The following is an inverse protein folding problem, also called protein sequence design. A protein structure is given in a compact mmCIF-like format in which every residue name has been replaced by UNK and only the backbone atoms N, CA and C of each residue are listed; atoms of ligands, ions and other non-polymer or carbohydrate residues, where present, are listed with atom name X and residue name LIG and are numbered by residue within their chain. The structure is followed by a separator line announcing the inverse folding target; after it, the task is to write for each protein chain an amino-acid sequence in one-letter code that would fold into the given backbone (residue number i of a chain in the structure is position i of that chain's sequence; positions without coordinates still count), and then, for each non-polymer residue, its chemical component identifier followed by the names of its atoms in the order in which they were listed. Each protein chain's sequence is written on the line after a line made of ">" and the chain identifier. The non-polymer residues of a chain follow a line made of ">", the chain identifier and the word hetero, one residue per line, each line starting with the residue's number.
data_IF_083937578507
#
_entry.id   IF_083937578507
#
_cell.length_a   1.000
_cell.length_b   1.000
_cell.length_c   1.000
_cell.angle_alpha   90.00
_cell.angle_beta   90.00
_cell.angle_gamma   90.00
#
_symmetry.space_group_name_H-M   'P 1'
#
loop_
_entity.id
_entity.type
_entity.pdbx_description
1 polymer ?
#
# COMPACT_ATOMS: atom_id res chain seq x y z
N UNK A 1 -0.75 19.33 2.70
CA UNK A 1 -1.93 19.51 2.21
C UNK A 1 -2.78 20.54 2.62
N UNK A 2 -3.35 21.47 2.00
CA UNK A 2 -3.91 22.57 2.72
C UNK A 2 -5.08 21.87 3.76
N UNK A 3 -5.00 22.10 4.65
CA UNK A 3 -5.98 21.86 6.27
C UNK A 3 -7.18 21.78 6.01
N UNK A 4 -7.68 22.53 5.24
CA UNK A 4 -9.19 22.74 4.75
C UNK A 4 -9.14 21.73 3.33
N UNK A 5 -8.87 21.13 3.15
CA UNK A 5 -9.24 20.40 2.02
C UNK A 5 -10.67 19.13 1.87
N UNK A 6 -10.25 18.34 2.94
CA UNK A 6 -11.43 17.48 3.90
C UNK A 6 -12.82 18.15 4.27
N UNK A 7 -12.47 19.26 4.94
CA UNK A 7 -13.83 19.84 5.35
C UNK A 7 -14.75 20.65 4.19
N UNK A 8 -13.92 21.11 2.90
CA UNK A 8 -14.82 21.65 2.23
C UNK A 8 -15.10 20.79 0.90
N UNK A 9 -14.55 19.70 1.12
CA UNK A 9 -14.36 18.60 -0.33
C UNK A 9 -15.61 17.09 -0.36
N UNK A 10 -16.40 16.64 -0.82
CA UNK A 10 -17.32 15.59 -1.41
C UNK A 10 -15.72 14.54 -2.07
N UNK A 11 -16.04 13.41 -0.98
CA UNK A 11 -15.25 12.71 -1.62
C UNK A 11 -15.79 11.18 -1.88
N UNK A 12 -15.68 10.96 -3.06
CA UNK A 12 -16.19 9.30 -3.77
C UNK A 12 -14.55 8.62 -3.94
N UNK A 13 -15.00 7.80 -3.56
CA UNK A 13 -14.00 6.54 -3.19
C UNK A 13 -14.33 5.25 -3.94
N UNK A 14 -13.50 5.02 -5.17
CA UNK A 14 -13.86 3.82 -5.84
C UNK A 14 -13.10 2.91 -5.56
N UNK A 15 -13.02 1.65 -5.05
CA UNK A 15 -12.51 0.43 -4.46
C UNK A 15 -12.69 -0.72 -5.66
N UNK A 16 -12.08 -1.15 -6.87
CA UNK A 16 -12.54 -2.29 -7.89
C UNK A 16 -12.43 -3.52 -7.33
N UNK A 17 -13.55 -4.48 -7.68
CA UNK A 17 -13.63 -5.97 -7.19
C UNK A 17 -12.76 -6.51 -7.77
N UNK A 18 -11.83 -7.62 -7.44
CA UNK A 18 -11.53 -8.31 -8.11
C UNK A 18 -12.35 -9.74 -7.74
N UNK A 19 -11.49 -11.45 -8.17
CA UNK A 19 -12.50 -12.25 -8.27
C UNK A 19 -12.42 -13.24 -6.60
N UNK A 20 -11.79 -12.50 -6.00
CA UNK A 20 -11.64 -12.76 -4.11
C UNK A 20 -12.45 -11.46 -3.79
N UNK A 21 -13.47 -11.60 -2.90
CA UNK A 21 -14.22 -11.20 -2.12
C UNK A 21 -13.06 -9.49 -0.93
N UNK A 22 -13.33 -8.40 -1.37
CA UNK A 22 -12.84 -7.48 -0.63
C UNK A 22 -12.74 -7.13 0.92
N UNK A 23 -12.94 -8.83 1.46
CA UNK A 23 -13.76 -9.08 2.94
C UNK A 23 -12.07 -8.73 3.87
N UNK A 24 -10.95 -8.06 3.48
CA UNK A 24 -10.16 -7.59 4.17
C UNK A 24 -9.70 -6.20 4.52
N UNK A 25 -9.49 -5.37 5.36
CA UNK A 25 -9.02 -4.22 5.48
C UNK A 25 -7.47 -4.08 5.39
N UNK A 26 -6.91 -4.81 4.48
CA UNK A 26 -5.48 -4.27 3.79
C UNK A 26 -5.21 -3.30 2.85
N UNK A 27 -6.14 -2.88 2.60
CA UNK A 27 -6.67 -1.60 1.26
C UNK A 27 -6.34 -0.15 2.54
N UNK A 28 -6.05 -0.19 3.41
CA UNK A 28 -5.80 0.77 4.19
C UNK A 28 -4.90 1.75 3.99
N UNK A 29 -3.95 1.22 3.83
CA UNK A 29 -2.14 2.12 3.22
C UNK A 29 -3.01 2.69 1.40
N UNK A 30 -3.64 1.49 0.70
CA UNK A 30 -3.96 2.42 -0.36
C UNK A 30 -4.87 3.28 -0.42
N UNK A 31 -5.78 3.35 0.28
CA UNK A 31 -6.99 4.51 0.06
C UNK A 31 -6.81 5.66 0.88
N UNK A 32 -5.42 5.60 2.26
CA UNK A 32 -5.18 6.74 3.01
C UNK A 32 -3.79 7.65 2.00
N UNK A 33 -3.11 6.47 0.98
CA UNK A 33 -2.59 6.86 0.25
C UNK A 33 -3.07 8.09 -1.06
N UNK A 34 -4.35 7.06 -1.24
CA UNK A 34 -4.77 7.68 -2.62
C UNK A 34 -5.58 9.03 -2.34
N UNK A 35 -6.21 9.53 -1.18
CA UNK A 35 -6.96 10.60 -0.62
C UNK A 35 -5.64 11.26 -0.40
N UNK A 36 -4.36 11.53 -0.09
CA UNK A 36 -3.38 12.43 0.39
C UNK A 36 -2.64 12.74 -1.29
N UNK A 37 -2.97 12.22 -1.75
CA UNK A 37 -2.27 12.48 -3.38
C UNK A 37 -3.41 13.46 -3.95
N UNK A 38 -4.22 13.19 -3.25
CA UNK A 38 -5.61 13.70 -4.11
C UNK A 38 -5.78 15.31 -3.48
N UNK A 39 -5.51 15.22 -2.02
CA UNK A 39 -5.57 16.58 -1.04
C UNK A 39 -3.63 17.51 -1.21
N UNK A 40 -2.87 16.96 -1.64
CA UNK A 40 -1.83 17.25 -2.09
C UNK A 40 -2.00 17.62 -3.63
N UNK A 41 -2.42 17.41 -4.41
CA UNK A 41 -2.37 17.94 -5.88
C UNK A 41 -1.29 17.14 -6.72
N UNK A 42 -0.77 15.66 -6.06
CA UNK A 42 0.76 15.14 -6.41
C UNK A 42 0.45 13.76 -6.70
N UNK A 43 0.96 13.79 -8.05
CA UNK A 43 0.63 12.23 -8.98
C UNK A 43 1.43 11.29 -8.54
N UNK A 44 1.66 10.03 -8.48
CA UNK A 44 2.53 8.98 -8.31
C UNK A 44 3.08 8.52 -9.55
N UNK A 45 4.25 8.80 -10.28
CA UNK A 45 4.69 8.75 -11.59
C UNK A 45 5.01 7.23 -12.04
N UNK A 46 5.28 6.30 -11.07
CA UNK A 46 5.58 5.13 -10.67
C UNK A 46 4.68 3.89 -10.46
N UNK A 47 5.15 3.00 -10.78
CA UNK A 47 4.42 1.45 -10.57
C UNK A 47 5.01 1.29 -9.46
N UNK A 48 4.26 1.11 -8.69
CA UNK A 48 4.28 0.72 -6.92
C UNK A 48 2.74 0.45 -6.63
N UNK A 49 2.89 -1.24 -5.86
CA UNK A 49 1.94 -1.85 -5.20
C UNK A 49 2.41 -1.55 -3.63
N UNK A 50 1.00 -1.69 -2.60
CA UNK A 50 1.13 -1.44 -1.71
C UNK A 50 -0.07 -2.31 -0.82
N UNK A 51 0.46 -2.81 0.35
CA UNK A 51 -0.99 -3.55 1.20
C UNK A 51 -0.50 -3.38 2.48
N UNK A 52 -1.77 -3.09 3.66
CA UNK A 52 -1.29 -2.84 5.11
C UNK A 52 -2.71 -2.26 5.42
N UNK A 53 -3.00 -3.09 6.60
CA UNK A 53 -4.24 -2.43 7.10
C UNK A 53 -3.77 -1.26 8.64
N UNK A 54 -4.66 -0.41 8.02
CA UNK A 54 -4.39 0.74 8.72
C UNK A 54 -5.19 1.29 9.92
N UNK A 55 -4.18 1.57 11.15
CA UNK A 55 -4.91 2.22 11.78
C UNK A 55 -5.56 3.69 12.22
N UNK A 56 -6.70 4.10 13.27
CA UNK A 56 -6.49 5.63 13.20
C UNK A 56 -5.32 6.57 13.92
N UNK A 57 -4.37 5.57 14.50
CA UNK A 57 -3.24 6.36 14.88
C UNK A 57 -2.00 6.16 14.25
N UNK A 58 -2.24 5.99 13.02
CA UNK A 58 -1.58 5.98 11.99
C UNK A 58 -0.43 4.52 11.72
N UNK A 59 -0.47 3.57 12.22
CA UNK A 59 0.05 2.22 12.53
C UNK A 59 -0.48 1.01 11.69
N UNK A 60 1.25 0.51 10.79
CA UNK A 60 0.66 -0.90 9.64
C UNK A 60 0.37 -1.67 10.08
N UNK A 61 -0.51 -2.08 10.19
CA UNK A 61 -1.04 -3.70 10.60
C UNK A 61 -0.47 -4.81 9.68
N UNK A 62 -0.68 -6.33 10.45
CA UNK A 62 0.03 -7.28 9.12
C UNK A 62 -0.96 -7.67 8.49
N UNK A 63 -0.87 -8.44 7.42
CA UNK A 63 -1.93 -8.62 6.28
C UNK A 63 -1.54 -10.24 5.55
N UNK A 64 -2.96 -10.99 5.26
CA UNK A 64 -2.56 -12.02 4.98
C UNK A 64 -2.22 -11.76 3.61
N UNK A 65 -1.73 -13.46 2.94
CA UNK A 65 -1.35 -13.96 1.69
C UNK A 65 0.10 -12.79 0.67
N UNK A 66 1.06 -12.55 1.74
CA UNK A 66 2.17 -11.94 1.20
C UNK A 66 2.41 -12.19 -0.06
N UNK A 67 2.92 -13.84 -0.08
CA UNK A 67 3.26 -14.80 -1.61
C UNK A 67 1.74 -14.53 -2.60
N UNK A 68 0.67 -14.55 -2.63
CA UNK A 68 -0.11 -14.36 -3.59
C UNK A 68 -0.21 -12.73 -3.95
N UNK A 69 0.22 -11.74 -3.09
CA UNK A 69 -0.01 -10.18 -3.56
C UNK A 69 1.47 -10.11 -4.29
N UNK A 70 2.95 -10.58 -3.40
CA UNK A 70 4.00 -10.52 -4.49
C UNK A 70 4.12 -11.15 -6.07
N UNK A 71 3.64 -12.26 -6.01
CA UNK A 71 3.06 -12.99 -7.28
C UNK A 71 2.41 -11.69 -8.35
N UNK A 72 1.50 -11.30 -7.74
CA UNK A 72 0.72 -10.25 -8.48
C UNK A 72 0.86 -9.29 -9.06
N UNK A 73 1.86 -8.66 -7.68
CA UNK A 73 2.79 -7.13 -8.49
C UNK A 73 3.63 -7.86 -9.37
N UNK A 74 4.86 -8.42 -9.24
CA UNK A 74 5.55 -9.39 -10.56
C UNK A 74 4.89 -9.55 -11.68
N UNK A 75 3.69 -10.34 -11.89
CA UNK A 75 2.98 -10.39 -12.90
C UNK A 75 1.96 -9.13 -13.53
N UNK A 76 2.32 -8.19 -13.23
CA UNK A 76 2.02 -6.96 -13.38
C UNK A 76 3.09 -5.78 -13.95
N UNK A 77 4.11 -6.38 -13.47
CA UNK A 77 5.37 -5.98 -13.89
C UNK A 77 5.20 -4.59 -13.21
N UNK A 78 5.24 -4.90 -11.72
CA UNK A 78 5.45 -4.21 -10.73
C UNK A 78 6.37 -4.86 -9.87
N UNK A 79 7.84 -3.57 -9.85
CA UNK A 79 8.85 -4.62 -8.95
C UNK A 79 9.01 -3.94 -8.10
N UNK A 80 8.27 -2.41 -7.47
CA UNK A 80 7.99 -1.72 -6.47
C UNK A 80 7.28 -2.23 -5.10
N UNK A 81 7.36 -2.63 -4.29
CA UNK A 81 6.40 -3.27 -3.38
C UNK A 81 6.34 -2.36 -2.05
N UNK A 82 5.42 -2.04 -1.54
CA UNK A 82 5.22 -1.66 0.71
C UNK A 82 4.52 -2.51 0.98
N UNK A 83 5.38 -3.11 1.88
CA UNK A 83 4.23 -4.29 2.66
C UNK A 83 5.03 -3.79 4.55
N UNK A 84 3.64 -4.42 5.17
CA UNK A 84 3.85 -3.37 7.01
C UNK A 84 4.93 -4.54 6.75
N UNK A 85 5.68 -3.77 8.24
CA UNK A 85 7.12 -4.60 8.86
C UNK A 85 6.94 -5.53 9.94
N UNK A 86 5.48 -6.05 10.04
CA UNK A 86 4.85 -7.51 11.10
C UNK A 86 4.67 -8.67 9.66
N UNK A 87 5.19 -8.21 8.74
CA UNK A 87 4.67 -9.40 7.30
C UNK A 87 6.39 -9.21 6.82
N UNK A 88 7.42 -8.95 7.25
CA UNK A 88 8.93 -9.20 7.13
C UNK A 88 9.31 -10.52 7.08
N UNK A 89 8.83 -11.18 8.05
CA UNK A 89 9.30 -12.53 8.18
C UNK A 89 8.67 -13.34 7.03
N UNK A 90 7.31 -13.21 6.33
CA UNK A 90 6.50 -14.14 5.62
C UNK A 90 7.33 -13.62 4.01
N UNK A 91 7.50 -12.35 3.93
CA UNK A 91 8.49 -11.91 2.57
C UNK A 91 9.57 -12.70 2.62
N UNK A 92 10.29 -12.55 4.11
CA UNK A 92 11.75 -13.62 3.86
C UNK A 92 11.49 -14.74 3.74
N UNK A 93 10.72 -16.02 4.08
CA UNK A 93 10.00 -17.36 3.84
C UNK A 93 9.85 -17.43 2.19
N UNK A 94 9.74 -16.18 1.15
CA UNK A 94 9.68 -16.71 0.12
C UNK A 94 10.52 -17.31 -0.74
N UNK A 95 10.49 -17.89 -2.11
CA UNK A 95 11.43 -18.59 -2.92
C UNK A 95 12.25 -17.16 -3.64
N UNK A 96 13.57 -17.27 -3.66
CA UNK A 96 14.19 -16.10 -4.20
C UNK A 96 13.75 -15.50 -5.92
N UNK A 97 13.63 -15.90 -6.35
CA UNK A 97 13.28 -16.48 -7.77
C UNK A 97 11.83 -14.72 -7.64
N UNK A 98 11.25 -15.07 -6.43
CA UNK A 98 9.83 -13.86 -6.69
C UNK A 98 10.71 -12.83 -5.79
N UNK A 99 11.51 -12.80 -4.91
CA UNK A 99 12.38 -11.40 -4.21
C UNK A 99 12.95 -11.10 -5.13
N UNK A 100 13.69 -12.02 -6.32
CA UNK A 100 14.82 -10.96 -7.17
C UNK A 100 14.56 -10.31 -8.22
N UNK A 101 14.66 -9.13 -8.44
CA UNK A 101 14.35 -7.77 -8.90
C UNK A 101 13.56 -7.37 -8.06
N UNK A 102 12.84 -7.48 -7.02
CA UNK A 102 11.71 -6.53 -6.18
C UNK A 102 12.46 -5.79 -5.34
N UNK A 103 12.06 -4.24 -5.39
CA UNK A 103 12.35 -3.43 -4.36
C UNK A 103 11.32 -3.20 -3.72
N UNK A 104 12.02 -3.56 -1.99
CA UNK A 104 10.84 -3.51 -0.91
C UNK A 104 10.78 -3.37 0.13
N UNK A 105 10.14 -2.01 0.60
CA UNK A 105 10.05 -1.10 1.24
C UNK A 105 8.96 -1.91 2.43
N UNK A 106 9.34 -2.07 3.77
CA UNK A 106 8.90 -2.31 5.12
C UNK A 106 8.08 -0.78 5.99
N UNK A 107 7.14 -1.02 6.26
CA UNK A 107 6.55 0.34 6.98
C UNK A 107 5.54 -0.60 8.38
N UNK A 108 6.36 0.66 9.62
CA UNK A 108 5.09 0.38 10.65
C UNK A 108 4.32 1.15 11.03
N UNK A 109 4.55 2.38 10.68
CA UNK A 109 3.53 3.33 10.15
C UNK A 109 3.20 4.14 9.05
N UNK A 110 2.08 4.65 8.71
CA UNK A 110 1.86 5.71 7.71
C UNK A 110 2.94 6.46 7.23
N UNK A 111 3.50 6.87 8.31
CA UNK A 111 4.51 7.96 7.62
C UNK A 111 5.99 7.44 7.18
N UNK A 112 6.08 6.24 7.40
CA UNK A 112 7.12 5.55 6.81
C UNK A 112 6.43 5.05 4.84
N UNK A 113 5.43 4.77 4.59
CA UNK A 113 4.56 4.78 3.64
C UNK A 113 4.32 5.97 2.67
N UNK A 114 4.21 7.39 3.32
CA UNK A 114 4.27 8.48 2.87
C UNK A 114 5.32 8.87 2.66
N UNK A 115 6.98 9.08 3.41
CA UNK A 115 8.07 8.98 2.89
C UNK A 115 8.66 8.19 1.40
N UNK A 116 8.15 7.16 1.50
CA UNK A 116 8.71 6.16 0.22
C UNK A 116 7.49 6.94 -1.05
N UNK A 117 6.23 7.10 -0.95
CA UNK A 117 5.65 7.45 -1.82
C UNK A 117 6.06 8.92 -2.21
N UNK A 118 5.74 9.41 -1.29
CA UNK A 118 5.82 11.43 -1.85
C UNK A 118 6.75 12.07 -1.39
N UNK A 119 8.42 11.63 -0.79
CA UNK A 119 9.43 12.07 -0.46
C UNK A 119 10.34 12.13 -1.27
#
# INVERSE_FOLDING_TARGET
>A
ADAGFFDASFVHLHVPEGATPKDGPSAGVTMTTALLSLARHQSIERNLAMTGELTLTGQVLPVGGIREKVIAARRSDIFEVILPEANRRDYDELPEYLKDGMTVHFANRYKDVAKVVFG
#
